data_IF_770098566148
#
_entry.id   IF_770098566148
#
_cell.length_a   1.000
_cell.length_b   1.000
_cell.length_c   1.000
_cell.angle_alpha   90.00
_cell.angle_beta   90.00
_cell.angle_gamma   90.00
#
_symmetry.space_group_name_H-M   'P 1'
#
loop_
_entity.id
_entity.type
_entity.pdbx_description
1 polymer ?
#
# COMPACT_ATOMS: atom_id res chain seq x y z
N UNK A 1 -5.37 -8.38 -3.91
CA UNK A 1 -5.18 -6.87 -4.33
C UNK A 1 -5.56 -6.39 -3.11
N UNK A 2 -4.60 -5.57 -2.52
CA UNK A 2 -5.17 -4.88 -1.47
C UNK A 2 -4.61 -3.31 -1.62
N UNK A 3 -5.18 -2.18 -1.42
CA UNK A 3 -4.90 -0.98 -0.95
C UNK A 3 -4.94 -0.44 0.10
N UNK A 4 -3.53 0.74 0.40
CA UNK A 4 -3.76 1.30 1.50
C UNK A 4 -3.21 2.57 1.21
N UNK A 5 -4.03 3.68 2.21
CA UNK A 5 -3.51 5.25 2.03
C UNK A 5 -1.93 5.09 2.93
N UNK A 6 -0.90 6.16 2.44
CA UNK A 6 -0.38 6.41 3.58
C UNK A 6 -0.10 6.91 4.63
N UNK A 7 -1.39 7.51 5.11
CA UNK A 7 -2.16 7.71 6.20
C UNK A 7 -2.32 6.55 7.06
N UNK A 8 -2.38 5.60 6.85
CA UNK A 8 -3.25 4.19 6.78
C UNK A 8 -2.02 3.34 7.32
N UNK A 9 -1.98 1.74 7.21
CA UNK A 9 -1.55 1.05 7.88
C UNK A 9 -0.42 0.24 7.23
N UNK A 10 0.77 1.11 5.79
CA UNK A 10 1.39 -0.05 4.85
C UNK A 10 2.45 -0.76 5.66
N UNK A 11 3.01 -0.77 7.00
CA UNK A 11 3.91 -1.40 7.83
C UNK A 11 2.99 -2.81 8.30
N UNK A 12 2.01 -2.55 8.04
CA UNK A 12 0.83 -3.55 9.09
C UNK A 12 1.16 -4.52 8.09
N UNK A 13 0.65 -4.60 6.60
CA UNK A 13 0.27 -5.17 5.82
C UNK A 13 1.44 -6.23 5.48
N UNK A 14 2.62 -5.41 5.06
CA UNK A 14 4.21 -5.79 5.01
C UNK A 14 4.47 -6.99 5.85
N UNK A 15 4.07 -6.33 6.73
CA UNK A 15 4.25 -7.68 8.54
C UNK A 15 3.52 -8.84 8.05
N UNK A 16 2.60 -8.85 7.42
CA UNK A 16 1.45 -10.00 6.88
C UNK A 16 2.09 -10.55 5.37
N UNK A 17 2.91 -10.40 5.29
CA UNK A 17 3.98 -10.69 4.23
C UNK A 17 3.07 -10.39 2.62
N UNK A 18 2.25 -9.28 2.43
CA UNK A 18 2.16 -8.51 1.52
C UNK A 18 3.09 -7.32 0.94
N UNK A 19 3.17 -7.68 -0.69
CA UNK A 19 4.15 -6.94 -1.06
C UNK A 19 3.71 -5.35 -1.66
N UNK A 20 4.47 -4.37 -1.64
CA UNK A 20 4.41 -3.47 -2.67
C UNK A 20 4.59 -3.26 -3.88
N UNK A 21 3.63 -3.33 -4.74
CA UNK A 21 3.78 -3.44 -5.92
C UNK A 21 3.52 -2.06 -6.65
N UNK A 22 3.10 -0.87 -6.63
CA UNK A 22 3.01 0.79 -6.96
C UNK A 22 2.69 1.30 -5.78
N UNK A 23 2.69 2.52 -5.88
CA UNK A 23 2.43 3.91 -5.35
C UNK A 23 1.71 4.92 -6.37
N UNK A 24 0.40 5.28 -6.17
CA UNK A 24 0.15 6.42 -7.21
C UNK A 24 0.55 7.60 -5.83
N UNK A 25 1.27 8.73 -6.34
CA UNK A 25 1.09 9.99 -5.15
C UNK A 25 0.10 10.96 -5.44
N UNK A 26 0.17 11.62 -4.47
CA UNK A 26 -0.73 12.83 -4.41
C UNK A 26 -2.47 12.71 -4.78
N UNK A 27 -2.52 11.33 -3.91
CA UNK A 27 -3.80 11.03 -4.04
C UNK A 27 -4.23 10.55 -2.85
N UNK A 28 -5.38 10.93 -1.78
CA UNK A 28 -6.50 11.72 -2.58
C UNK A 28 -6.51 13.22 -2.73
N UNK A 29 -4.98 13.64 -1.90
CA UNK A 29 -4.34 14.98 -1.76
C UNK A 29 -3.04 14.98 -2.09
N UNK A 30 -2.63 16.10 -2.64
CA UNK A 30 -1.01 16.22 -2.71
C UNK A 30 -0.46 16.36 -1.30
N UNK A 31 0.73 15.11 -1.31
CA UNK A 31 1.59 14.81 -0.56
C UNK A 31 1.00 12.98 -0.04
N UNK A 32 -0.28 12.99 -0.05
CA UNK A 32 -0.68 11.72 0.18
C UNK A 32 -0.47 10.81 -0.97
N UNK A 33 -0.43 9.27 -0.60
CA UNK A 33 -0.29 8.18 -1.52
C UNK A 33 -1.11 7.19 -1.29
N UNK A 34 -1.82 6.70 -2.25
CA UNK A 34 -2.25 5.10 -2.14
C UNK A 34 -1.05 3.99 -2.55
N UNK A 35 -1.18 3.41 -1.68
CA UNK A 35 -0.31 2.15 -2.24
C UNK A 35 -0.84 0.72 -2.53
N UNK A 36 -0.72 -0.27 -3.54
CA UNK A 36 -1.51 -1.16 -3.80
C UNK A 36 -0.28 -2.18 -4.11
N UNK A 37 -0.84 -3.64 -3.04
CA UNK A 37 0.30 -4.50 -2.34
C UNK A 37 -0.93 -5.77 -2.91
N UNK A 38 -0.29 -7.10 -3.53
CA UNK A 38 -0.03 -7.95 -3.36
C UNK A 38 0.29 -8.88 -2.20
N UNK A 39 -0.34 -10.47 -2.23
CA UNK A 39 0.27 -11.13 -1.02
C UNK A 39 0.09 -12.04 -1.94
N UNK A 40 1.46 -12.89 -1.75
CA UNK A 40 2.33 -13.97 -3.03
C UNK A 40 2.29 -15.17 -1.67
N UNK A 41 1.18 -16.25 -2.40
CA UNK A 41 1.12 -17.59 -1.80
C UNK A 41 2.22 -18.79 -1.59
N UNK A 42 3.56 -18.27 -2.10
CA UNK A 42 4.24 -19.16 -2.58
C UNK A 42 4.37 -19.58 -1.32
#
# INVERSE_FOLDING_TARGET
LVDTFSFQALPFYEKQGYILQMSLPDFPKVGSQRHYLVKTNL
#
